data_IF_151120921781
#
_entry.id   IF_151120921781
#
_cell.length_a   1.000
_cell.length_b   1.000
_cell.length_c   1.000
_cell.angle_alpha   90.00
_cell.angle_beta   90.00
_cell.angle_gamma   90.00
#
_symmetry.space_group_name_H-M   'P 1'
#
loop_
_entity.id
_entity.type
_entity.pdbx_description
1 polymer ?
#
# COMPACT_ATOMS: atom_id res chain seq x y z
N UNK A 1 -15.25 -16.66 -19.26
CA UNK A 1 -15.33 -17.33 -20.33
C UNK A 1 -14.29 -17.99 -21.16
N UNK A 2 -13.61 -18.93 -20.73
CA UNK A 2 -12.42 -19.48 -21.40
C UNK A 2 -12.11 -19.10 -22.80
N UNK A 3 -10.90 -19.15 -22.83
CA UNK A 3 -10.13 -18.12 -24.24
C UNK A 3 -10.11 -19.67 -25.05
N UNK A 4 -10.67 -19.32 -26.53
CA UNK A 4 -10.36 -20.42 -27.25
C UNK A 4 -9.22 -21.08 -27.15
N UNK A 5 -9.08 -22.30 -27.55
CA UNK A 5 -8.18 -23.22 -27.74
C UNK A 5 -7.00 -22.79 -28.65
N UNK A 6 -7.34 -22.56 -29.88
CA UNK A 6 -6.78 -22.13 -31.30
C UNK A 6 -5.87 -20.80 -30.65
N UNK A 7 -6.27 -19.74 -29.81
CA UNK A 7 -5.13 -18.86 -29.33
C UNK A 7 -4.20 -19.26 -28.71
N UNK A 8 -4.39 -19.80 -27.65
CA UNK A 8 -3.62 -20.96 -26.66
C UNK A 8 -2.50 -21.74 -27.59
N UNK A 9 -2.76 -22.02 -28.62
CA UNK A 9 -1.86 -23.18 -29.66
C UNK A 9 -1.08 -22.03 -30.17
N UNK A 10 -1.38 -21.03 -30.66
CA UNK A 10 -1.09 -20.20 -31.43
C UNK A 10 0.27 -18.92 -30.50
N UNK A 11 -0.32 -19.19 -29.30
CA UNK A 11 1.04 -18.31 -28.56
C UNK A 11 1.89 -20.10 -28.32
N UNK A 12 2.14 -20.64 -28.16
CA UNK A 12 2.96 -21.76 -28.00
C UNK A 12 3.55 -22.29 -29.61
N UNK A 13 3.09 -21.87 -30.26
CA UNK A 13 4.03 -21.81 -32.05
C UNK A 13 4.32 -20.29 -32.20
N UNK A 14 4.30 -19.61 -31.92
CA UNK A 14 4.73 -17.93 -32.19
C UNK A 14 5.49 -18.17 -30.65
N UNK A 15 5.97 -18.31 -29.47
CA UNK A 15 6.97 -18.38 -28.42
C UNK A 15 7.16 -20.33 -27.69
N UNK A 16 7.57 -20.73 -28.45
CA UNK A 16 7.99 -21.99 -28.19
C UNK A 16 8.49 -22.27 -26.97
N UNK A 17 9.58 -21.35 -26.18
CA UNK A 17 10.39 -21.48 -25.21
C UNK A 17 10.01 -20.64 -23.95
N UNK A 18 9.07 -19.60 -24.30
CA UNK A 18 8.83 -18.25 -23.18
C UNK A 18 7.65 -18.03 -22.80
N UNK A 19 7.57 -18.62 -21.37
CA UNK A 19 6.15 -18.87 -21.21
C UNK A 19 5.32 -17.70 -20.81
N UNK A 20 6.28 -16.30 -20.24
CA UNK A 20 5.84 -15.38 -19.91
C UNK A 20 4.82 -14.29 -21.28
N UNK A 21 6.23 -14.71 -22.61
CA UNK A 21 5.38 -13.69 -24.03
C UNK A 21 4.17 -15.03 -24.21
N UNK A 22 3.94 -15.82 -24.01
CA UNK A 22 2.94 -16.86 -24.20
C UNK A 22 1.83 -16.38 -23.25
N UNK A 23 1.79 -16.01 -21.80
CA UNK A 23 0.96 -15.25 -21.36
C UNK A 23 0.59 -13.84 -21.75
N UNK A 24 1.33 -13.15 -21.68
CA UNK A 24 1.07 -11.79 -22.50
C UNK A 24 0.03 -11.93 -23.49
N UNK A 25 0.63 -12.70 -24.70
CA UNK A 25 -0.15 -12.97 -25.67
C UNK A 25 -1.88 -13.24 -25.32
N UNK A 26 -1.68 -13.95 -25.11
CA UNK A 26 -3.13 -14.95 -24.55
C UNK A 26 -3.76 -13.77 -23.99
N UNK A 27 -3.54 -12.77 -23.12
CA UNK A 27 -4.00 -11.17 -22.13
C UNK A 27 -4.97 -10.57 -22.89
N UNK A 28 -3.47 -10.13 -23.86
CA UNK A 28 -3.94 -9.32 -24.44
C UNK A 28 -4.99 -9.68 -25.83
N UNK A 29 -5.20 -10.73 -26.31
CA UNK A 29 -6.10 -11.75 -27.06
C UNK A 29 -7.35 -11.49 -26.31
N UNK A 30 -7.49 -11.97 -25.04
CA UNK A 30 -8.74 -11.96 -24.41
C UNK A 30 -9.19 -10.34 -24.12
N UNK A 31 -8.25 -9.26 -24.19
CA UNK A 31 -8.95 -8.12 -23.85
C UNK A 31 -9.09 -7.08 -25.20
N UNK A 32 -8.84 -8.18 -26.29
CA UNK A 32 -9.22 -7.45 -27.64
C UNK A 32 -10.21 -8.16 -28.15
N UNK A 33 -11.24 -9.12 -27.68
CA UNK A 33 -12.27 -10.01 -27.86
C UNK A 33 -13.13 -9.88 -26.69
N UNK A 34 -12.92 -8.95 -25.64
CA UNK A 34 -13.41 -8.51 -24.45
C UNK A 34 -14.01 -9.64 -23.95
N UNK A 35 -13.35 -10.93 -23.64
CA UNK A 35 -13.46 -12.26 -22.64
C UNK A 35 -13.02 -11.77 -21.21
N UNK A 36 -13.33 -12.32 -20.37
CA UNK A 36 -13.17 -12.00 -18.66
C UNK A 36 -12.03 -12.64 -18.82
N UNK A 37 -10.85 -12.09 -18.11
CA UNK A 37 -9.28 -12.27 -17.68
C UNK A 37 -9.33 -13.32 -16.24
N UNK A 38 -10.34 -14.24 -16.34
CA UNK A 38 -10.36 -15.10 -15.06
C UNK A 38 -9.47 -16.25 -15.44
N UNK A 39 -9.54 -16.56 -16.45
CA UNK A 39 -8.47 -17.88 -17.27
C UNK A 39 -6.98 -17.26 -16.46
N UNK A 40 -6.86 -15.99 -16.01
CA UNK A 40 -5.03 -15.72 -16.02
C UNK A 40 -4.87 -15.50 -14.38
N UNK A 41 -6.26 -15.35 -14.21
CA UNK A 41 -5.47 -16.03 -12.11
C UNK A 41 -4.84 -16.94 -11.88
N UNK A 42 -3.65 -17.35 -11.43
CA UNK A 42 -3.61 -18.38 -11.43
C UNK A 42 -3.74 -18.50 -9.92
N UNK A 43 -4.39 -19.60 -9.30
CA UNK A 43 -4.02 -19.72 -8.29
C UNK A 43 -2.80 -20.02 -7.80
N UNK A 44 -2.23 -19.19 -7.28
CA UNK A 44 -0.56 -19.22 -7.35
C UNK A 44 -0.12 -17.73 -6.47
N UNK A 45 -0.30 -17.88 -5.22
CA UNK A 45 0.03 -16.75 -4.37
C UNK A 45 -0.27 -15.24 -4.26
N UNK A 46 -1.04 -14.91 -3.42
CA UNK A 46 -1.49 -13.69 -2.91
C UNK A 46 -0.11 -12.18 -3.38
N UNK A 47 0.20 -11.97 -4.72
CA UNK A 47 0.19 -11.05 -4.89
C UNK A 47 -0.66 -10.01 -5.60
N UNK A 48 -1.44 -9.40 -4.31
CA UNK A 48 -2.64 -8.22 -4.62
C UNK A 48 -1.65 -7.06 -5.46
N UNK A 49 -1.76 -7.40 -7.06
CA UNK A 49 -1.75 -5.38 -7.31
C UNK A 49 -2.78 -4.52 -7.41
N UNK A 50 -2.70 -4.36 -6.08
CA UNK A 50 -3.39 -3.12 -5.54
C UNK A 50 -2.89 -1.63 -6.36
N UNK A 51 -3.62 -1.63 -7.44
CA UNK A 51 -3.27 -0.11 -7.97
C UNK A 51 -3.24 0.62 -6.99
N UNK A 52 -1.66 1.17 -7.00
CA UNK A 52 -1.38 2.33 -6.15
C UNK A 52 -1.93 3.91 -6.41
N UNK A 53 -3.06 3.25 -5.49
CA UNK A 53 -2.99 4.62 -4.80
C UNK A 53 -2.11 4.81 -3.97
N UNK A 54 -1.59 6.21 -4.68
CA UNK A 54 -0.53 6.92 -3.53
C UNK A 54 -0.81 7.20 -2.10
N UNK A 55 -0.71 6.53 -0.91
CA UNK A 55 -0.55 6.60 0.01
C UNK A 55 -0.38 7.74 0.63
N UNK A 56 -0.28 8.84 0.88
CA UNK A 56 0.39 9.80 1.47
C UNK A 56 1.58 9.13 2.77
N UNK A 57 0.84 8.37 3.55
CA UNK A 57 1.34 7.44 4.81
C UNK A 57 2.13 6.13 4.64
N UNK A 58 2.40 5.65 3.50
CA UNK A 58 3.16 4.45 3.41
C UNK A 58 3.98 4.44 4.04
N UNK A 59 5.54 4.62 3.89
CA UNK A 59 6.28 4.94 5.15
C UNK A 59 6.18 4.15 6.38
N UNK A 60 5.56 5.06 7.06
CA UNK A 60 4.65 4.98 8.18
C UNK A 60 3.89 3.92 8.78
N UNK A 61 2.93 3.52 7.98
CA UNK A 61 2.45 2.42 7.56
C UNK A 61 3.24 0.55 7.18
N UNK A 62 4.22 1.09 6.91
CA UNK A 62 5.61 0.09 6.22
C UNK A 62 6.17 -0.07 7.85
N UNK A 63 6.38 0.63 8.15
CA UNK A 63 7.19 0.71 9.81
C UNK A 63 6.38 0.08 10.81
N UNK A 64 4.99 0.35 10.94
CA UNK A 64 4.35 -0.01 11.41
C UNK A 64 3.86 -1.84 11.53
N UNK A 65 3.61 -2.20 9.80
CA UNK A 65 3.06 -3.14 9.81
C UNK A 65 4.55 -4.65 9.90
N UNK A 66 6.00 -3.72 9.80
CA UNK A 66 7.18 -4.70 10.44
C UNK A 66 7.28 -4.53 11.73
N UNK A 67 6.65 -3.46 12.50
CA UNK A 67 7.10 -3.93 14.01
C UNK A 67 5.53 -5.10 14.18
N UNK A 68 4.89 -5.23 13.75
CA UNK A 68 3.83 -6.38 14.45
C UNK A 68 4.14 -7.39 13.36
N UNK A 69 4.71 -7.27 12.75
CA UNK A 69 5.62 -9.03 12.12
C UNK A 69 6.56 -9.49 13.10
N UNK A 70 7.54 -8.44 13.78
CA UNK A 70 8.26 -9.17 14.64
C UNK A 70 7.98 -9.57 16.18
N UNK A 71 6.46 -8.97 16.06
CA UNK A 71 5.63 -9.64 17.09
C UNK A 71 5.03 -10.72 16.83
N UNK A 72 5.00 -10.92 15.79
CA UNK A 72 4.01 -12.20 15.54
C UNK A 72 2.25 -12.21 15.13
N UNK A 73 2.05 -10.85 15.05
CA UNK A 73 1.02 -10.62 14.92
C UNK A 73 0.88 -10.14 13.41
N UNK A 74 -0.06 -10.41 12.23
CA UNK A 74 -0.98 -10.10 11.30
C UNK A 74 -2.21 -9.34 11.22
N UNK A 75 -2.26 -8.39 10.73
CA UNK A 75 -4.19 -8.25 10.15
C UNK A 75 -4.60 -8.58 9.10
N UNK A 76 -5.66 -8.78 9.07
CA UNK A 76 -6.74 -9.07 8.35
C UNK A 76 -6.97 -8.07 7.19
N UNK A 77 -6.90 -8.25 6.16
CA UNK A 77 -7.50 -7.01 4.83
C UNK A 77 -8.29 -6.38 5.42
N UNK A 78 -9.28 -6.18 6.54
CA UNK A 78 -10.59 -5.58 6.95
C UNK A 78 -9.82 -4.47 7.70
N UNK A 79 -8.70 -5.34 8.77
CA UNK A 79 -8.33 -4.30 9.67
C UNK A 79 -7.24 -3.49 9.32
N UNK A 80 -6.79 -3.82 8.25
CA UNK A 80 -5.28 -3.20 7.16
C UNK A 80 -6.51 -1.77 6.89
N UNK A 81 -7.15 -1.93 5.91
CA UNK A 81 -8.29 -1.13 5.67
C UNK A 81 -8.49 0.02 6.66
N UNK A 82 -9.13 -0.36 8.14
CA UNK A 82 -9.34 -0.04 8.70
C UNK A 82 -7.96 1.19 9.54
N UNK A 83 -6.97 0.13 9.40
CA UNK A 83 -5.98 1.24 9.97
C UNK A 83 -5.29 2.43 8.94
N UNK A 84 -4.97 1.80 7.82
CA UNK A 84 -4.95 2.95 6.73
C UNK A 84 -6.01 3.98 7.11
N UNK A 85 -7.32 4.24 7.39
CA UNK A 85 -8.04 5.17 7.20
C UNK A 85 -8.21 5.68 8.49
N UNK A 86 -7.43 4.74 9.38
CA UNK A 86 -7.35 5.72 10.99
C UNK A 86 -5.98 6.47 10.95
N UNK A 87 -4.85 6.05 10.32
CA UNK A 87 -3.45 6.32 10.39
C UNK A 87 -3.81 8.32 9.57
N UNK A 88 -5.03 8.12 8.69
CA UNK A 88 -4.64 8.85 7.47
C UNK A 88 -5.90 10.55 8.55
N UNK A 89 -6.53 9.94 9.46
CA UNK A 89 -7.30 10.37 9.73
C UNK A 89 -6.62 11.05 11.31
N UNK A 90 -5.70 10.50 11.85
CA UNK A 90 -4.79 10.77 13.32
C UNK A 90 -3.46 11.91 12.24
N UNK A 91 -3.20 11.44 11.26
CA UNK A 91 -1.88 12.46 10.64
C UNK A 91 -2.83 13.68 9.62
N UNK A 92 -3.86 13.55 10.06
CA UNK A 92 -4.43 14.51 8.43
C UNK A 92 -3.70 14.69 7.50
N UNK A 93 -3.51 13.91 6.74
CA UNK A 93 -2.56 13.74 5.53
C UNK A 93 -1.04 13.84 5.64
N UNK A 94 -0.58 14.37 6.84
CA UNK A 94 0.64 14.76 6.90
C UNK A 94 1.61 13.29 6.93
N UNK A 95 2.35 12.96 6.35
CA UNK A 95 3.64 11.62 6.25
C UNK A 95 4.47 11.75 7.46
N UNK A 96 4.98 12.85 7.93
CA UNK A 96 5.84 13.08 9.15
C UNK A 96 5.20 13.04 10.34
N UNK A 97 4.02 13.68 10.62
CA UNK A 97 3.06 13.36 11.56
C UNK A 97 2.43 12.06 12.05
N UNK A 98 2.19 11.14 10.54
CA UNK A 98 2.51 9.32 10.58
C UNK A 98 3.48 8.96 11.03
N UNK A 99 4.61 8.95 11.06
CA UNK A 99 6.10 8.58 11.75
C UNK A 99 6.34 8.76 13.33
N UNK A 100 5.30 10.24 13.17
CA UNK A 100 5.79 10.25 14.94
C UNK A 100 4.49 9.54 15.85
N UNK A 101 3.48 9.63 15.28
CA UNK A 101 2.40 8.30 15.42
C UNK A 101 2.84 6.78 16.14
N UNK A 102 3.54 6.70 14.31
CA UNK A 102 3.81 4.84 14.79
C UNK A 102 5.05 4.89 15.30
N UNK A 103 5.86 5.62 16.14
CA UNK A 103 6.95 5.52 16.70
C UNK A 103 6.46 5.93 18.13
N UNK A 104 5.83 6.65 18.61
CA UNK A 104 5.41 6.46 19.99
C UNK A 104 4.12 5.79 20.16
N UNK A 105 3.26 4.90 19.15
CA UNK A 105 2.64 3.56 19.35
C UNK A 105 3.78 2.46 19.50
N UNK A 106 4.68 2.12 19.06
CA UNK A 106 5.74 1.57 19.09
C UNK A 106 6.34 1.44 20.25
N UNK A 107 6.95 2.54 20.98
CA UNK A 107 7.98 2.98 21.82
C UNK A 107 6.76 3.08 23.20
N UNK A 108 6.23 2.73 23.29
CA UNK A 108 4.81 2.46 24.00
C UNK A 108 4.23 1.22 24.48
N UNK A 109 4.63 0.40 23.35
CA UNK A 109 4.59 -1.11 23.26
C UNK A 109 2.81 -0.92 22.96
N UNK A 110 2.22 0.00 22.56
CA UNK A 110 0.76 0.04 22.10
C UNK A 110 0.45 -1.39 21.45
N UNK A 111 -1.11 -1.94 21.54
CA UNK A 111 -1.67 -3.03 20.70
C UNK A 111 -2.37 -1.89 19.57
N UNK A 112 -2.25 -0.88 19.45
CA UNK A 112 -2.83 -0.08 18.32
C UNK A 112 -2.27 0.93 17.86
N UNK A 113 -2.25 1.81 17.09
CA UNK A 113 -2.27 3.32 16.79
C UNK A 113 -2.62 4.31 17.29
N UNK A 114 -2.28 4.88 18.42
CA UNK A 114 -2.76 6.14 19.46
C UNK A 114 -1.63 7.72 18.89
N UNK A 115 -2.18 8.61 18.90
CA UNK A 115 -1.58 9.88 18.67
C UNK A 115 -1.15 10.32 19.91
N UNK A 116 -0.04 10.61 20.02
CA UNK A 116 0.42 11.36 21.36
C UNK A 116 -0.70 12.77 21.74
N UNK A 117 -0.46 12.47 22.99
CA UNK A 117 -1.08 13.66 24.01
C UNK A 117 -0.60 15.15 23.34
N UNK A 118 -1.76 15.61 22.74
CA UNK A 118 -0.83 17.52 22.87
C UNK A 118 -1.30 17.84 24.03
N UNK A 119 -0.32 17.56 25.20
CA UNK A 119 -0.33 18.88 26.42
C UNK A 119 -0.19 20.51 25.52
N UNK A 120 -1.44 21.45 25.76
CA UNK A 120 -1.49 22.44 24.60
C UNK A 120 -0.51 23.16 24.16
N UNK A 121 0.58 23.00 25.38
CA UNK A 121 1.94 23.86 24.93
C UNK A 121 3.05 23.18 24.04
N UNK A 122 2.96 21.82 23.45
CA UNK A 122 3.99 21.28 22.90
C UNK A 122 3.54 20.26 22.05
N UNK A 123 2.43 20.91 21.14
CA UNK A 123 1.75 20.33 19.68
C UNK A 123 2.68 20.26 18.72
N UNK A 124 2.73 19.04 18.12
CA UNK A 124 3.11 18.61 17.26
C UNK A 124 2.63 19.46 15.44
N UNK A 125 1.29 20.14 15.57
CA UNK A 125 0.62 20.79 15.03
C UNK A 125 1.92 22.30 15.14
N UNK A 126 1.75 22.64 16.31
CA UNK A 126 2.24 23.83 16.74
C UNK A 126 3.88 24.22 16.31
N UNK A 127 4.66 22.70 16.62
CA UNK A 127 5.99 22.58 16.25
C UNK A 127 6.25 22.94 14.38
N UNK A 128 5.34 22.10 14.33
CA UNK A 128 5.27 22.05 12.19
C UNK A 128 5.20 23.38 11.51
N UNK A 129 4.01 24.35 12.66
CA UNK A 129 3.97 26.01 12.24
C UNK A 129 4.93 26.53 12.58
N UNK A 130 5.62 27.04 13.59
CA UNK A 130 7.01 27.28 13.95
C UNK A 130 8.02 26.84 13.10
N UNK A 131 7.91 25.67 12.86
CA UNK A 131 8.96 25.21 12.33
C UNK A 131 8.88 25.82 10.31
N UNK A 132 7.80 25.95 9.65
CA UNK A 132 7.51 26.32 8.87
C UNK A 132 7.65 28.00 8.61
N UNK A 133 7.57 28.81 9.78
CA UNK A 133 7.04 29.73 9.74
C UNK A 133 8.71 30.72 10.06
N UNK A 134 9.75 29.83 10.72
CA UNK A 134 11.27 30.09 10.57
C UNK A 134 11.60 29.97 9.49
N UNK A 135 11.40 28.29 8.47
CA UNK A 135 12.04 27.99 7.16
C UNK A 135 11.51 29.31 6.40
N UNK A 136 10.11 30.30 5.86
CA UNK A 136 9.72 30.80 5.36
C UNK A 136 10.62 32.41 5.53
N UNK A 137 11.23 32.45 6.73
CA UNK A 137 11.81 33.24 7.75
C UNK A 137 13.55 33.81 7.17
N UNK A 138 13.76 32.05 6.86
CA UNK A 138 15.20 31.76 6.41
C UNK A 138 15.07 31.48 4.99
N UNK A 139 14.12 31.96 4.04
CA UNK A 139 13.96 31.74 2.77
C UNK A 139 14.45 33.26 1.84
N UNK A 140 14.36 34.19 2.32
CA UNK A 140 14.05 34.70 2.04
C UNK A 140 15.72 36.30 2.54
#
# INVERSE_FOLDING_TARGET
MMLPTNIRQKSGELFPNDLEKQKIFCMGAAFSLGKDLSDFEEEGQQEEVQQEEIYPCQEALDMWLAYKREKRQKYQPRGLAALKKKLLKMSGGNPEYAKVIVEHSMGNNYSGLYAPKNNGVNSYEQQQRTFNKISSILAD
#
